data_IF_476504702940
#
_entry.id   IF_476504702940
#
_cell.length_a   1.000
_cell.length_b   1.000
_cell.length_c   1.000
_cell.angle_alpha   90.00
_cell.angle_beta   90.00
_cell.angle_gamma   90.00
#
_symmetry.space_group_name_H-M   'P 1'
#
loop_
_entity.id
_entity.type
_entity.pdbx_description
1 polymer ?
#
# COMPACT_ATOMS: atom_id res chain seq x y z
N UNK A 1 15.73 -6.46 -8.21
CA UNK A 1 15.18 -7.56 -8.21
C UNK A 1 14.28 -6.81 -6.69
N UNK A 2 13.60 -5.76 -6.30
CA UNK A 2 13.21 -5.28 -4.88
C UNK A 2 12.63 -5.61 -4.30
N UNK A 3 12.82 -7.45 -3.43
CA UNK A 3 11.03 -7.40 -2.48
C UNK A 3 11.25 -7.10 -0.94
N UNK A 4 11.74 -5.90 -1.15
CA UNK A 4 11.75 -5.07 0.23
C UNK A 4 10.46 -4.44 0.63
N UNK A 5 9.85 -4.76 1.84
CA UNK A 5 9.13 -3.77 2.37
C UNK A 5 7.71 -3.84 2.11
N UNK A 6 7.07 -4.41 1.23
CA UNK A 6 5.52 -4.19 0.87
C UNK A 6 4.43 -4.81 1.58
N UNK A 7 4.97 -5.29 2.75
CA UNK A 7 4.04 -6.47 3.60
C UNK A 7 3.86 -6.24 5.08
N UNK A 8 3.88 -4.88 5.58
CA UNK A 8 2.98 -5.16 7.23
C UNK A 8 2.29 -5.84 7.74
N UNK A 9 1.51 -6.56 6.76
CA UNK A 9 0.00 -7.20 6.86
C UNK A 9 0.25 -8.81 6.86
N UNK A 10 1.34 -9.66 5.90
CA UNK A 10 1.96 -11.31 5.75
C UNK A 10 1.90 -11.90 7.09
N UNK A 11 2.62 -11.35 7.83
CA UNK A 11 2.94 -11.88 9.00
C UNK A 11 1.71 -11.61 10.09
N UNK A 12 0.86 -11.05 10.24
CA UNK A 12 0.03 -10.54 11.27
C UNK A 12 -1.37 -12.10 11.53
N UNK A 13 -1.04 -13.10 10.79
CA UNK A 13 -1.86 -14.28 10.78
C UNK A 13 -0.88 -14.68 11.94
N UNK A 14 -0.07 -15.07 12.11
CA UNK A 14 0.91 -15.70 12.64
C UNK A 14 0.95 -14.88 14.48
N UNK A 15 0.65 -13.98 14.33
CA UNK A 15 0.38 -13.86 15.85
C UNK A 15 -0.61 -14.67 16.54
N UNK A 16 -0.54 -14.83 18.05
CA UNK A 16 -1.32 -15.41 18.30
C UNK A 16 -2.10 -14.64 19.52
N UNK A 17 -3.54 -13.92 19.34
CA UNK A 17 -4.33 -13.76 18.85
C UNK A 17 -3.76 -13.54 17.46
N UNK A 18 -4.27 -14.08 15.76
CA UNK A 18 -3.90 -13.75 14.80
C UNK A 18 -4.82 -12.25 14.54
N UNK A 19 -4.14 -11.12 13.94
CA UNK A 19 -4.17 -9.44 14.51
C UNK A 19 -5.10 -9.18 12.90
N UNK A 20 -6.24 -8.87 13.55
CA UNK A 20 -6.85 -7.65 12.40
C UNK A 20 -6.08 -6.14 12.16
N UNK A 21 -6.07 -6.05 11.21
CA UNK A 21 -5.64 -5.04 10.35
C UNK A 21 -6.06 -4.01 9.12
N UNK A 22 -5.69 -2.68 8.80
CA UNK A 22 -5.94 -2.38 7.88
C UNK A 22 -4.81 -2.54 6.66
N UNK A 23 -5.69 -3.22 5.38
CA UNK A 23 -4.73 -3.75 4.64
C UNK A 23 -4.45 -2.19 3.51
N UNK A 24 -3.61 -2.17 3.24
CA UNK A 24 -3.33 -0.94 1.82
C UNK A 24 -3.12 -2.05 0.37
N UNK A 25 -3.30 -0.98 -0.22
CA UNK A 25 -3.19 -1.58 -1.73
C UNK A 25 -1.91 -1.57 -2.20
N UNK A 26 -0.77 -1.75 -1.71
CA UNK A 26 0.48 -1.69 -2.26
C UNK A 26 1.01 -1.53 -3.41
N UNK A 27 1.05 -2.40 -4.00
CA UNK A 27 1.43 -2.82 -5.77
C UNK A 27 0.65 -1.64 -6.34
N UNK A 28 -0.83 -0.60 -6.31
CA UNK A 28 -1.33 -0.08 -6.79
C UNK A 28 -0.55 1.78 -6.36
N UNK A 29 -0.48 1.61 -5.62
CA UNK A 29 0.32 2.78 -4.45
C UNK A 29 1.40 2.67 -5.44
N UNK A 30 2.42 1.67 -5.27
CA UNK A 30 3.64 2.26 -5.94
C UNK A 30 3.80 2.01 -7.15
N UNK A 31 2.84 1.16 -7.91
CA UNK A 31 2.44 1.58 -9.79
C UNK A 31 2.06 2.93 -9.77
N UNK A 32 1.05 3.94 -9.36
CA UNK A 32 0.62 4.98 -9.55
C UNK A 32 1.91 5.85 -8.90
N UNK A 33 2.84 5.66 -7.67
CA UNK A 33 3.78 7.01 -7.54
C UNK A 33 4.81 6.78 -8.76
N UNK A 34 4.72 5.53 -9.42
CA UNK A 34 6.13 5.56 -10.15
C UNK A 34 5.45 6.45 -11.59
N UNK A 35 4.12 5.85 -12.34
CA UNK A 35 3.95 6.45 -13.00
C UNK A 35 3.69 8.48 -12.83
N UNK A 36 3.54 8.91 -11.94
CA UNK A 36 3.59 10.22 -11.61
C UNK A 36 4.95 10.83 -11.41
N UNK A 37 5.70 9.90 -11.33
CA UNK A 37 7.05 10.33 -11.31
C UNK A 37 7.85 10.23 -12.85
N UNK A 38 7.19 9.81 -13.62
CA UNK A 38 7.13 9.62 -15.04
C UNK A 38 6.81 10.41 -15.75
N UNK A 39 5.81 11.07 -15.54
CA UNK A 39 5.45 11.90 -16.15
C UNK A 39 5.85 13.24 -15.39
N UNK A 40 5.93 13.30 -14.42
CA UNK A 40 6.79 14.88 -14.17
C UNK A 40 8.18 14.54 -14.34
N UNK A 41 9.01 13.90 -14.97
CA UNK A 41 10.40 13.60 -15.48
C UNK A 41 9.64 14.24 -16.95
N UNK A 42 8.94 14.02 -17.65
CA UNK A 42 8.60 14.32 -18.86
C UNK A 42 8.58 15.41 -19.34
N UNK A 43 7.33 15.81 -18.20
CA UNK A 43 6.90 17.37 -18.42
C UNK A 43 7.36 18.42 -16.89
N UNK A 44 8.26 18.89 -16.43
CA UNK A 44 8.34 19.62 -15.04
C UNK A 44 7.41 20.18 -14.63
N UNK A 45 6.25 20.95 -15.58
CA UNK A 45 5.39 22.09 -14.93
C UNK A 45 4.25 21.23 -14.58
N UNK A 46 4.09 20.24 -14.97
CA UNK A 46 2.96 19.54 -14.67
C UNK A 46 2.34 19.67 -13.32
N UNK A 47 0.89 20.15 -12.98
CA UNK A 47 0.48 20.23 -11.67
C UNK A 47 0.79 19.40 -10.81
N UNK A 48 0.31 19.42 -9.49
CA UNK A 48 0.61 18.72 -8.83
C UNK A 48 -0.60 17.21 -8.91
N UNK A 49 -0.39 16.11 -8.40
CA UNK A 49 -0.85 14.69 -8.66
C UNK A 49 -1.17 14.54 -7.34
N UNK A 50 -2.43 13.58 -7.03
CA UNK A 50 -2.88 13.32 -6.19
C UNK A 50 -3.83 11.98 -6.69
N UNK A 51 -3.83 10.93 -5.68
CA UNK A 51 -4.22 9.56 -6.09
C UNK A 51 -4.90 9.20 -4.38
N UNK A 52 -6.00 9.17 -4.46
CA UNK A 52 -6.42 8.32 -3.17
C UNK A 52 -6.94 7.30 -3.18
N UNK A 53 -6.52 6.11 -2.01
CA UNK A 53 -6.68 4.37 -2.09
C UNK A 53 -7.09 4.20 -1.35
N UNK A 54 -8.04 3.66 -1.12
CA UNK A 54 -9.14 2.71 0.18
C UNK A 54 -8.27 1.57 0.49
N UNK A 55 -8.16 1.31 2.17
CA UNK A 55 -7.72 0.55 2.70
C UNK A 55 -8.61 0.09 2.88
N UNK A 56 -8.61 -1.47 3.17
CA UNK A 56 -9.78 -2.73 3.73
C UNK A 56 -9.41 -3.32 5.00
N UNK A 57 -10.16 -3.46 6.10
CA UNK A 57 -10.13 -3.99 7.26
C UNK A 57 -10.35 -6.05 7.06
N UNK A 58 -9.13 -6.21 7.56
CA UNK A 58 -8.79 -7.79 7.39
C UNK A 58 -9.01 -8.15 9.04
N UNK A 59 -10.51 -8.96 9.20
CA UNK A 59 -11.00 -9.10 10.96
C UNK A 59 -10.46 -10.06 10.84
N UNK A 60 -9.45 -10.51 12.14
CA UNK A 60 -9.11 -12.24 12.26
C UNK A 60 -9.43 -12.03 14.03
N UNK A 61 -9.31 -12.95 14.98
CA UNK A 61 -9.34 -13.09 16.61
C UNK A 61 -9.45 -12.06 16.89
N UNK A 62 -7.80 -11.16 17.16
CA UNK A 62 -7.84 -9.87 17.95
C UNK A 62 -9.05 -9.21 17.52
N UNK A 63 -10.05 -9.18 16.70
CA UNK A 63 -10.86 -8.08 16.89
C UNK A 63 -12.51 -9.01 16.60
N UNK A 64 -12.54 -9.69 17.85
CA UNK A 64 -14.10 -10.32 18.60
C UNK A 64 -13.82 -11.88 17.88
#
# INVERSE_FOLDING_TARGET
MAKMDSIPQLHMKYFDPPLSTITQPMEKMATTAWQFLEQRMANPQLPLQKADFRGELVVRKSLG
#
